data_IF_698570558739
#
_entry.id   IF_698570558739
#
_cell.length_a   1.000
_cell.length_b   1.000
_cell.length_c   1.000
_cell.angle_alpha   90.00
_cell.angle_beta   90.00
_cell.angle_gamma   90.00
#
_symmetry.space_group_name_H-M   'P 1'
#
loop_
_entity.id
_entity.type
_entity.pdbx_description
1 polymer ?
#
# COMPACT_ATOMS: atom_id res chain seq x y z
N UNK A 1 16.21 5.99 -7.22
CA UNK A 1 15.43 4.89 -7.90
C UNK A 1 14.07 5.31 -7.30
N UNK A 2 12.99 5.41 -8.83
CA UNK A 2 12.05 5.13 -8.74
C UNK A 2 11.10 3.95 -8.43
N UNK A 3 10.08 4.07 -7.41
CA UNK A 3 9.24 3.41 -7.11
C UNK A 3 7.96 3.15 -6.38
N UNK A 4 7.17 2.27 -6.47
CA UNK A 4 5.70 2.43 -5.75
C UNK A 4 6.07 2.18 -4.61
N UNK A 5 5.82 3.38 -3.55
CA UNK A 5 5.31 3.35 -2.69
C UNK A 5 4.13 3.34 -1.98
N UNK A 6 4.21 2.29 -1.08
CA UNK A 6 2.71 2.35 0.00
C UNK A 6 2.49 2.68 1.43
N UNK A 7 1.49 3.28 1.31
CA UNK A 7 1.08 4.50 2.44
C UNK A 7 -0.30 3.61 3.02
N UNK A 8 -0.15 2.65 3.93
CA UNK A 8 -1.15 1.95 4.31
C UNK A 8 -2.41 2.44 5.06
N UNK A 9 -2.21 3.38 6.28
CA UNK A 9 -2.80 4.67 6.60
C UNK A 9 -4.28 5.07 5.59
N UNK A 10 -3.52 5.17 4.73
CA UNK A 10 -4.81 6.13 3.31
C UNK A 10 -5.23 4.89 2.45
N UNK A 11 -4.91 3.43 2.79
CA UNK A 11 -5.54 2.95 2.05
C UNK A 11 -6.96 2.35 2.53
N UNK A 12 -7.85 2.86 1.54
CA UNK A 12 -9.50 2.66 1.96
C UNK A 12 -10.08 1.09 1.46
N UNK A 13 -9.72 0.31 0.74
CA UNK A 13 -9.83 -0.69 0.40
C UNK A 13 -10.70 -0.97 -1.20
N UNK A 14 -10.45 0.33 -1.45
CA UNK A 14 -11.87 -0.14 -2.94
C UNK A 14 -11.08 -0.31 -4.27
N UNK A 15 -9.92 -1.15 -3.94
CA UNK A 15 -9.75 -2.01 -5.18
C UNK A 15 -9.68 -1.36 -6.62
N UNK A 16 -9.55 -0.34 -6.64
CA UNK A 16 -9.16 0.49 -7.79
C UNK A 16 -7.81 0.11 -8.71
N UNK A 17 -6.90 0.56 -7.72
CA UNK A 17 -5.54 -0.30 -8.58
C UNK A 17 -5.27 -1.44 -9.17
N UNK A 18 -6.41 -2.55 -8.18
CA UNK A 18 -6.22 -3.86 -8.90
C UNK A 18 -6.94 -4.03 -10.45
N UNK A 19 -8.11 -3.65 -10.36
CA UNK A 19 -8.72 -3.28 -11.80
C UNK A 19 -7.72 -2.59 -13.02
N UNK A 20 -7.21 -1.20 -12.24
CA UNK A 20 -6.59 -0.68 -13.21
C UNK A 20 -4.99 -1.24 -13.82
N UNK A 21 -4.67 -2.08 -12.69
CA UNK A 21 -3.70 -2.82 -12.81
C UNK A 21 -3.81 -3.85 -13.94
N UNK A 22 -5.15 -4.71 -14.02
CA UNK A 22 -5.83 -5.76 -14.86
C UNK A 22 -5.66 -5.28 -16.54
N UNK A 23 -6.43 -3.70 -16.39
CA UNK A 23 -6.69 -3.11 -17.53
C UNK A 23 -5.43 -2.70 -18.42
N UNK A 24 -4.53 -2.59 -17.71
CA UNK A 24 -3.17 -2.08 -18.11
C UNK A 24 -2.23 -3.50 -18.24
N UNK A 25 -2.62 -4.40 -18.05
CA UNK A 25 -2.09 -5.62 -18.85
C UNK A 25 -2.68 -6.43 -19.66
N UNK A 26 -3.83 -6.08 -20.38
CA UNK A 26 -4.84 -6.27 -20.89
C UNK A 26 -4.16 -6.40 -22.18
N UNK A 27 -5.31 -7.00 -23.52
CA UNK A 27 -4.63 -6.56 -24.50
C UNK A 27 -5.13 -5.68 -25.17
N UNK A 28 -6.50 -4.79 -24.89
CA UNK A 28 -7.10 -3.70 -25.59
C UNK A 28 -6.62 -2.89 -24.69
N UNK A 29 -6.14 -3.16 -23.41
CA UNK A 29 -5.95 -1.87 -22.83
C UNK A 29 -7.01 -0.55 -22.51
N UNK A 30 -8.12 -1.20 -22.39
CA UNK A 30 -9.79 -0.64 -22.19
C UNK A 30 -10.22 -0.70 -21.62
N UNK A 31 -10.86 0.02 -20.86
CA UNK A 31 -11.31 -0.30 -18.88
C UNK A 31 -12.49 -1.22 -19.39
N UNK A 32 -13.90 -0.68 -20.45
CA UNK A 32 -14.64 -1.29 -21.29
C UNK A 32 -14.35 -2.72 -21.67
N UNK A 33 -13.49 -3.37 -22.45
CA UNK A 33 -13.28 -3.95 -23.11
C UNK A 33 -12.47 -5.24 -22.09
N UNK A 34 -11.44 -4.83 -21.60
CA UNK A 34 -10.33 -6.25 -20.64
C UNK A 34 -11.28 -6.48 -19.81
N UNK A 35 -12.96 -6.00 -19.33
CA UNK A 35 -13.08 -7.27 -18.49
C UNK A 35 -13.59 -9.12 -19.32
N UNK A 36 -13.81 -8.55 -20.75
CA UNK A 36 -14.61 -9.33 -21.65
C UNK A 36 -13.53 -10.15 -21.58
N UNK A 37 -12.24 -9.86 -22.36
CA UNK A 37 -11.09 -10.63 -22.49
C UNK A 37 -11.10 -12.40 -22.37
N UNK A 38 -10.79 -12.83 -22.77
CA UNK A 38 -10.47 -14.40 -22.88
C UNK A 38 -9.05 -14.57 -23.34
N UNK A 39 -8.26 -15.24 -22.04
CA UNK A 39 -8.44 -15.00 -20.52
C UNK A 39 -8.83 -14.02 -20.53
N UNK A 40 -9.39 -13.78 -19.21
CA UNK A 40 -9.47 -12.46 -18.47
C UNK A 40 -8.19 -11.61 -17.57
N UNK A 41 -7.77 -10.83 -18.06
CA UNK A 41 -6.56 -10.10 -17.13
C UNK A 41 -6.44 -9.72 -15.64
N UNK A 42 -5.37 -10.52 -15.19
CA UNK A 42 -5.23 -10.13 -14.02
C UNK A 42 -4.77 -9.05 -12.97
N UNK A 43 -4.85 -9.11 -11.88
CA UNK A 43 -4.25 -8.09 -11.45
C UNK A 43 -3.11 -8.26 -10.90
N UNK A 44 -1.46 -7.43 -10.80
CA UNK A 44 -0.51 -7.81 -10.17
C UNK A 44 -0.23 -7.79 -9.48
N UNK A 45 -1.38 -6.60 -8.67
CA UNK A 45 -1.36 -5.73 -6.71
C UNK A 45 -2.34 -6.24 -6.33
N UNK A 46 -2.55 -6.64 -5.02
CA UNK A 46 -3.62 -7.45 -4.35
C UNK A 46 -3.97 -6.84 -2.70
N UNK A 47 -5.15 -6.42 -2.71
CA UNK A 47 -5.29 -5.34 -2.14
C UNK A 47 -6.46 -6.37 -0.97
N UNK A 48 -4.94 -6.85 0.38
CA UNK A 48 -5.57 -7.80 1.55
C UNK A 48 -6.08 -6.58 2.43
N UNK A 49 -7.04 -7.39 3.19
CA UNK A 49 -7.68 -6.65 5.00
C UNK A 49 -6.47 -6.45 5.54
N UNK A 50 -6.71 -5.86 6.63
CA UNK A 50 -5.76 -5.73 7.58
C UNK A 50 -6.36 -6.71 8.72
N UNK A 51 -5.23 -6.69 9.69
CA UNK A 51 -5.29 -7.19 10.89
C UNK A 51 -6.71 -6.82 11.75
N UNK A 52 -6.43 -4.85 11.79
CA UNK A 52 -7.55 -4.35 12.21
C UNK A 52 -8.64 -4.01 11.55
N UNK A 53 -10.09 -3.56 12.35
CA UNK A 53 -10.94 -3.24 11.40
C UNK A 53 -10.76 -1.79 10.46
N UNK A 54 -11.23 -2.03 9.28
CA UNK A 54 -11.69 -0.81 8.48
C UNK A 54 -9.87 -0.70 8.01
N UNK A 55 -9.08 -1.77 7.77
CA UNK A 55 -7.88 -1.58 7.59
C UNK A 55 -7.41 -2.13 5.98
N UNK A 56 -7.03 -1.90 5.16
CA UNK A 56 -6.49 -2.59 4.11
C UNK A 56 -5.14 -2.41 3.48
N UNK A 57 -4.30 -3.25 2.91
CA UNK A 57 -2.89 -3.09 2.75
C UNK A 57 -2.66 -3.92 0.83
N UNK A 58 -2.41 -2.85 0.06
CA UNK A 58 -1.76 -3.02 -1.36
C UNK A 58 -0.88 -3.57 -1.55
N UNK A 59 -0.98 -5.11 -1.66
CA UNK A 59 0.28 -5.91 -1.55
C UNK A 59 0.51 -5.89 -3.05
N UNK A 60 2.16 -5.77 -3.07
CA UNK A 60 2.55 -6.01 -4.73
C UNK A 60 4.63 -6.76 -4.45
N UNK A 61 4.88 -6.77 -5.44
CA UNK A 61 6.07 -6.84 -5.67
C UNK A 61 7.50 -5.90 -4.88
N UNK A 62 8.04 -5.94 -4.25
CA UNK A 62 8.98 -5.13 -3.96
C UNK A 62 10.29 -5.10 -4.42
N UNK A 63 10.58 -6.06 -5.85
CA UNK A 63 11.50 -5.43 -6.51
C UNK A 63 12.77 -5.79 -6.06
N UNK A 64 13.12 -6.70 -5.06
CA UNK A 64 14.37 -7.33 -3.85
C UNK A 64 15.46 -6.92 -4.68
N UNK A 65 16.70 -6.66 -3.92
CA UNK A 65 17.90 -7.22 -4.32
C UNK A 65 18.96 -7.19 -3.16
N UNK A 66 18.83 -8.52 -3.06
CA UNK A 66 19.41 -9.49 -4.12
C UNK A 66 17.77 -10.40 -3.90
N UNK A 67 16.95 -11.03 -5.20
CA UNK A 67 16.04 -11.25 -5.08
C UNK A 67 16.16 -12.70 -5.38
N UNK A 68 15.54 -13.30 -4.24
CA UNK A 68 15.27 -14.34 -3.66
C UNK A 68 14.45 -15.47 -4.97
N UNK A 69 13.88 -15.13 -5.54
CA UNK A 69 12.85 -15.94 -6.51
C UNK A 69 13.43 -15.75 -7.97
N UNK A 70 14.42 -14.79 -8.24
CA UNK A 70 15.63 -14.94 -9.59
C UNK A 70 16.51 -16.18 -8.86
N UNK A 71 16.73 -16.47 -7.87
CA UNK A 71 17.80 -17.13 -7.34
C UNK A 71 17.79 -18.30 -7.99
N UNK A 72 16.12 -18.56 -7.06
CA UNK A 72 15.78 -20.28 -7.62
C UNK A 72 15.03 -20.52 -8.91
N UNK A 73 15.15 -19.82 -9.83
CA UNK A 73 14.66 -20.19 -10.89
C UNK A 73 15.28 -20.65 -11.59
N UNK A 74 15.10 -21.83 -12.09
CA UNK A 74 15.95 -22.83 -12.63
C UNK A 74 16.35 -22.96 -14.37
N UNK A 75 15.38 -21.51 -15.02
CA UNK A 75 14.49 -21.85 -15.98
C UNK A 75 15.54 -19.76 -16.88
N UNK A 76 15.41 -19.27 -15.45
CA UNK A 76 15.92 -17.43 -15.62
C UNK A 76 14.70 -17.05 -16.23
N UNK A 77 13.85 -17.69 -15.81
CA UNK A 77 12.21 -16.87 -16.50
C UNK A 77 11.83 -15.60 -15.62
N UNK A 78 12.23 -15.88 -14.10
CA UNK A 78 12.41 -14.51 -13.31
C UNK A 78 14.12 -13.84 -13.64
N UNK A 79 13.98 -12.56 -13.71
CA UNK A 79 15.41 -12.37 -14.02
C UNK A 79 15.17 -10.53 -13.47
N UNK A 80 16.44 -10.15 -13.07
CA UNK A 80 16.21 -8.79 -12.70
C UNK A 80 16.80 -7.95 -14.03
N UNK A 81 16.15 -6.83 -14.57
CA UNK A 81 16.44 -6.01 -15.41
C UNK A 81 17.15 -4.59 -14.39
N UNK A 82 18.80 -4.81 -14.54
CA UNK A 82 19.05 -3.79 -13.38
C UNK A 82 18.97 -2.58 -14.17
N UNK A 83 18.86 -1.96 -15.36
CA UNK A 83 18.63 -1.29 -15.73
C UNK A 83 17.30 0.16 -15.12
N UNK A 84 16.67 -0.93 -15.19
CA UNK A 84 15.31 -0.12 -14.46
C UNK A 84 15.06 -0.38 -13.25
N UNK A 85 16.01 -1.41 -12.69
CA UNK A 85 16.20 -1.89 -10.92
C UNK A 85 14.40 -2.81 -10.64
N UNK A 86 14.20 -3.72 -11.36
CA UNK A 86 12.71 -4.47 -11.27
C UNK A 86 13.14 -5.72 -11.47
N UNK A 87 12.04 -6.45 -10.99
CA UNK A 87 12.63 -7.81 -11.30
C UNK A 87 11.39 -8.37 -12.55
N UNK A 88 11.87 -8.89 -13.26
CA UNK A 88 10.50 -9.30 -14.55
C UNK A 88 10.24 -11.10 -14.23
N UNK A 89 9.09 -11.14 -14.73
CA UNK A 89 9.02 -12.56 -14.90
C UNK A 89 8.72 -12.87 -16.92
N UNK A 90 9.82 -13.94 -17.57
CA UNK A 90 9.72 -14.14 -18.87
C UNK A 90 8.61 -15.60 -18.92
N UNK A 91 7.27 -15.18 -19.35
CA UNK A 91 6.35 -15.89 -19.42
C UNK A 91 6.86 -17.33 -20.13
N UNK A 92 7.37 -17.01 -21.28
CA UNK A 92 8.07 -18.18 -22.11
C UNK A 92 9.35 -19.15 -21.67
N UNK A 93 9.66 -19.06 -20.29
CA UNK A 93 10.60 -19.54 -19.81
C UNK A 93 10.29 -20.07 -18.87
N UNK A 94 8.79 -20.05 -18.38
CA UNK A 94 8.21 -20.19 -17.45
C UNK A 94 7.39 -21.61 -17.22
N UNK A 95 8.42 -22.82 -16.57
CA UNK A 95 7.75 -23.77 -16.33
C UNK A 95 7.06 -24.08 -15.32
N UNK A 96 6.41 -23.43 -14.53
CA UNK A 96 5.47 -23.21 -13.23
C UNK A 96 5.50 -24.24 -12.09
N UNK A 97 6.48 -24.30 -11.65
CA UNK A 97 7.42 -24.78 -10.81
C UNK A 97 7.40 -24.38 -9.69
N UNK A 98 6.30 -23.29 -9.44
CA UNK A 98 6.39 -22.63 -7.80
C UNK A 98 7.39 -22.59 -7.35
N UNK A 99 8.71 -22.78 -7.57
CA UNK A 99 9.72 -22.14 -6.17
C UNK A 99 10.01 -20.54 -6.10
N UNK A 100 9.89 -20.13 -7.14
CA UNK A 100 9.43 -18.36 -6.94
C UNK A 100 8.11 -17.85 -6.14
N UNK A 101 7.41 -18.19 -6.08
CA UNK A 101 6.21 -17.87 -4.96
C UNK A 101 6.47 -18.66 -3.82
N UNK A 102 6.98 -20.03 -3.33
CA UNK A 102 7.66 -20.56 -2.40
C UNK A 102 8.74 -19.30 -1.46
N UNK A 103 9.19 -19.26 -2.10
CA UNK A 103 10.91 -18.07 -1.72
C UNK A 103 10.17 -16.59 -1.91
N UNK A 104 8.99 -16.26 -1.42
CA UNK A 104 8.81 -15.17 -1.96
C UNK A 104 8.13 -14.65 -0.13
N UNK A 105 8.90 -13.43 0.27
CA UNK A 105 8.36 -13.33 1.44
C UNK A 105 7.03 -12.67 1.53
N UNK A 106 6.72 -12.31 0.66
CA UNK A 106 5.79 -11.19 0.52
C UNK A 106 4.58 -11.57 -0.23
N UNK A 107 4.42 -12.98 -0.81
CA UNK A 107 3.30 -13.93 -1.64
C UNK A 107 2.73 -13.01 -2.52
N UNK A 108 3.19 -12.74 -3.46
CA UNK A 108 2.70 -11.28 -4.36
C UNK A 108 3.31 -12.17 -5.83
N UNK A 109 3.28 -13.25 -6.10
CA UNK A 109 3.30 -14.18 -7.52
C UNK A 109 2.13 -15.50 -7.10
N UNK A 110 2.02 -15.25 -8.41
CA UNK A 110 0.51 -15.50 -8.58
C UNK A 110 0.53 -16.49 -10.21
N UNK A 111 -0.02 -17.38 -10.04
CA UNK A 111 0.12 -18.43 -11.48
C UNK A 111 -1.05 -18.59 -12.39
N UNK A 112 -1.09 -17.85 -13.21
CA UNK A 112 -2.20 -17.74 -14.26
C UNK A 112 -1.94 -18.32 -15.80
N UNK A 113 -3.11 -18.82 -16.70
CA UNK A 113 -3.01 -18.52 -18.08
C UNK A 113 -2.06 -17.29 -18.73
N UNK A 114 -1.23 -17.71 -19.82
CA UNK A 114 -0.38 -16.70 -20.44
C UNK A 114 -1.64 -16.34 -21.85
N UNK A 115 -0.96 -14.87 -21.34
CA UNK A 115 -2.41 -14.45 -22.32
C UNK A 115 -2.47 -14.52 -24.00
N UNK A 116 -1.10 -14.43 -24.20
CA UNK A 116 -0.79 -14.35 -25.54
C UNK A 116 -0.60 -15.52 -26.75
N UNK A 117 -1.59 -15.91 -26.54
CA UNK A 117 -1.89 -17.26 -28.50
C UNK A 117 -0.95 -18.81 -28.03
N UNK A 118 0.28 -18.62 -27.15
CA UNK A 118 0.14 -19.83 -26.51
C UNK A 118 -0.79 -20.81 -26.01
N UNK A 119 -0.33 -22.15 -26.51
CA UNK A 119 -0.74 -23.46 -25.76
C UNK A 119 -1.35 -23.16 -24.58
N UNK A 120 -2.56 -23.27 -23.62
CA UNK A 120 -3.00 -22.53 -22.01
C UNK A 120 -1.83 -23.12 -21.50
N UNK A 121 -1.07 -22.55 -21.15
CA UNK A 121 0.10 -22.53 -20.47
C UNK A 121 -0.40 -21.95 -19.02
N UNK A 122 -0.02 -22.05 -17.88
CA UNK A 122 0.04 -21.21 -16.41
C UNK A 122 1.80 -20.95 -16.57
N UNK A 123 1.80 -19.46 -16.16
CA UNK A 123 2.64 -19.13 -16.04
C UNK A 123 2.72 -18.48 -15.00
N UNK A 124 3.99 -17.89 -13.95
CA UNK A 124 4.05 -17.19 -13.08
C UNK A 124 3.98 -15.53 -13.55
N UNK A 125 3.21 -14.72 -12.29
CA UNK A 125 3.08 -13.22 -12.79
C UNK A 125 2.94 -12.96 -11.35
N UNK A 126 3.42 -11.46 -11.57
CA UNK A 126 3.60 -10.43 -10.55
C UNK A 126 3.92 -8.88 -10.74
N UNK A 127 3.60 -8.16 -9.89
CA UNK A 127 4.23 -6.45 -10.66
C UNK A 127 5.37 -6.78 -11.35
N UNK A 128 5.08 -5.98 -12.00
CA UNK A 128 6.66 -5.52 -13.31
C UNK A 128 6.81 -4.39 -13.41
N UNK A 129 6.20 -3.53 -12.23
CA UNK A 129 6.86 -1.97 -11.71
C UNK A 129 6.24 -1.22 -13.55
N UNK A 130 5.41 -2.12 -13.53
CA UNK A 130 4.33 -1.10 -15.17
C UNK A 130 6.16 -0.93 -16.21
N UNK A 131 6.72 -1.46 -16.48
CA UNK A 131 7.78 -1.23 -17.41
C UNK A 131 7.39 -0.43 -18.92
N UNK A 132 5.92 -0.75 -19.28
CA UNK A 132 6.40 -0.25 -20.50
C UNK A 132 5.69 1.21 -20.25
N UNK A 133 4.47 1.90 -18.91
CA UNK A 133 4.05 2.83 -18.84
C UNK A 133 5.27 3.50 -18.55
N UNK A 134 6.65 2.95 -17.53
CA UNK A 134 7.52 4.33 -17.18
C UNK A 134 8.41 4.41 -18.24
N UNK A 135 8.64 3.29 -19.04
CA UNK A 135 9.53 3.75 -20.36
C UNK A 135 9.26 4.54 -21.00
N UNK A 136 7.64 4.99 -20.89
CA UNK A 136 7.14 5.99 -21.96
C UNK A 136 6.58 7.51 -21.42
N UNK A 137 7.21 7.37 -19.90
CA UNK A 137 6.98 8.82 -18.84
C UNK A 137 6.37 8.74 -18.13
N UNK A 138 5.31 7.78 -18.00
CA UNK A 138 3.86 7.78 -17.62
C UNK A 138 3.88 7.07 -16.24
N UNK A 139 3.19 7.05 -15.33
CA UNK A 139 3.68 6.67 -14.14
C UNK A 139 2.59 5.38 -14.45
N UNK A 140 3.12 4.22 -13.22
CA UNK A 140 2.63 2.80 -13.11
C UNK A 140 0.83 3.08 -13.07
N UNK A 141 0.14 2.73 -13.23
CA UNK A 141 -1.25 2.63 -13.57
C UNK A 141 -2.02 2.61 -12.39
N UNK A 142 -1.84 1.38 -11.08
CA UNK A 142 -2.23 1.35 -9.27
C UNK A 142 -1.91 2.81 -8.83
N UNK A 143 -0.67 3.32 -9.60
CA UNK A 143 -0.60 4.53 -8.57
C UNK A 143 -1.62 5.58 -9.08
N UNK A 144 -1.62 5.81 -10.52
CA UNK A 144 -2.40 6.67 -11.42
C UNK A 144 -4.22 6.22 -10.94
N UNK A 145 -4.43 5.43 -10.41
CA UNK A 145 -5.86 5.05 -10.32
C UNK A 145 -5.98 5.14 -8.57
N UNK A 146 -5.51 5.35 -7.84
CA UNK A 146 -4.92 5.67 -6.63
C UNK A 146 -5.43 6.89 -6.08
N UNK A 147 -7.18 7.48 -6.02
CA UNK A 147 -7.10 8.79 -5.27
C UNK A 147 -7.31 9.07 -4.25
N UNK A 148 -7.08 7.86 -3.12
CA UNK A 148 -6.58 8.00 -1.71
C UNK A 148 -5.39 8.07 -1.13
N UNK A 149 -4.44 8.41 -2.88
CA UNK A 149 -3.20 8.49 -2.38
C UNK A 149 -2.22 7.65 -1.62
N UNK A 150 -2.91 6.62 -1.08
CA UNK A 150 -2.05 4.90 -0.52
C UNK A 150 -0.87 4.72 -1.48
N UNK A 151 -0.79 4.65 -2.80
CA UNK A 151 0.30 4.55 -3.82
C UNK A 151 0.44 5.73 -4.11
N UNK A 152 1.92 5.93 -4.09
CA UNK A 152 3.15 6.94 -4.52
C UNK A 152 3.77 6.31 -5.43
N UNK A 153 4.23 6.91 -6.57
CA UNK A 153 5.39 6.53 -7.34
C UNK A 153 6.65 7.82 -7.34
N UNK A 154 7.50 8.03 -7.14
CA UNK A 154 8.44 8.40 -6.95
C UNK A 154 10.33 8.16 -7.11
N UNK A 155 11.02 9.02 -6.39
CA UNK A 155 12.44 8.57 -5.93
C UNK A 155 12.00 8.03 -4.45
N UNK A 156 13.21 7.06 -4.04
CA UNK A 156 12.91 6.09 -2.76
C UNK A 156 13.05 7.09 -1.42
N UNK A 157 14.53 8.06 -1.90
CA UNK A 157 14.67 8.87 -0.64
C UNK A 157 13.64 10.07 -0.41
N UNK A 158 13.58 10.62 -0.93
CA UNK A 158 12.10 11.83 -1.54
C UNK A 158 11.00 11.26 -0.67
N UNK A 159 10.46 9.76 -1.15
CA UNK A 159 9.16 9.33 -0.71
C UNK A 159 9.76 9.56 0.96
N UNK A 160 10.47 8.74 1.60
CA UNK A 160 10.92 8.34 3.14
C UNK A 160 10.75 10.11 3.45
N UNK A 161 11.38 10.93 3.07
CA UNK A 161 11.26 12.56 3.75
C UNK A 161 10.42 12.47 3.85
N UNK A 162 9.32 12.36 2.65
CA UNK A 162 7.87 13.59 2.94
C UNK A 162 7.54 12.23 3.64
N UNK A 163 7.30 11.58 3.93
CA UNK A 163 6.72 10.37 4.95
C UNK A 163 7.51 10.49 6.35
N UNK A 164 8.65 11.26 6.63
CA UNK A 164 8.93 11.63 7.83
C UNK A 164 8.57 13.05 8.14
N UNK A 165 8.61 14.22 7.40
CA UNK A 165 8.28 14.88 7.47
C UNK A 165 6.88 14.81 8.06
N UNK A 166 5.68 14.34 7.46
CA UNK A 166 4.28 14.24 7.65
C UNK A 166 3.95 13.51 9.43
N UNK A 167 4.96 12.77 9.37
CA UNK A 167 4.95 12.10 10.80
C UNK A 167 5.36 12.85 12.08
N UNK A 168 6.51 14.00 11.56
CA UNK A 168 6.98 14.66 12.74
C UNK A 168 5.85 15.62 12.60
N UNK A 169 5.49 16.32 11.62
CA UNK A 169 3.87 17.50 11.70
C UNK A 169 3.00 17.13 12.23
N UNK A 170 2.77 16.08 12.09
CA UNK A 170 1.09 15.07 12.70
C UNK A 170 1.57 14.64 14.44
N UNK A 171 2.98 14.49 14.90
CA UNK A 171 3.06 14.49 16.51
C UNK A 171 3.59 15.54 16.40
N UNK A 172 3.90 16.62 16.55
CA UNK A 172 4.13 18.18 16.80
C UNK A 172 2.52 19.09 17.09
N UNK A 173 1.61 18.35 16.14
CA UNK A 173 0.40 19.28 15.74
C UNK A 173 -0.27 18.25 17.33
N UNK A 174 0.05 17.06 17.49
CA UNK A 174 -0.57 16.30 18.29
C UNK A 174 -0.40 16.66 19.87
N UNK A 175 1.40 16.98 19.90
CA UNK A 175 1.63 17.29 20.98
C UNK A 175 1.24 18.94 21.74
N UNK A 176 0.89 19.78 20.64
CA UNK A 176 0.70 20.96 20.96
C UNK A 176 -0.78 21.65 21.55
N UNK A 177 -1.73 19.95 20.53
CA UNK A 177 -3.01 20.27 20.95
C UNK A 177 -3.50 19.82 22.43
N UNK A 178 -2.31 18.22 22.74
CA UNK A 178 -2.43 18.33 24.06
C UNK A 178 -2.09 19.36 25.32
N UNK A 179 -1.08 20.08 24.50
CA UNK A 179 -0.62 21.53 25.03
C UNK A 179 -1.71 22.09 25.40
N UNK A 180 -2.68 22.47 24.82
CA UNK A 180 -3.39 23.64 24.30
C UNK A 180 -4.68 23.02 25.01
N UNK A 181 -5.18 21.54 25.60
CA UNK A 181 -6.23 21.16 26.37
C UNK A 181 -5.69 20.76 27.65
N UNK A 182 -4.54 21.03 28.29
CA UNK A 182 -3.90 21.55 29.06
C UNK A 182 -5.01 22.23 30.17
N UNK A 183 -5.58 22.11 30.98
CA UNK A 183 -5.97 23.49 32.18
C UNK A 183 -5.34 24.01 32.72
N UNK A 184 -4.55 25.39 32.21
CA UNK A 184 -3.92 25.98 33.27
C UNK A 184 -4.19 25.65 34.66
N UNK A 185 -3.36 25.57 35.36
CA UNK A 185 -2.98 25.34 36.92
C UNK A 185 -4.23 26.11 38.02
N UNK A 186 -4.27 27.47 37.77
CA UNK A 186 -4.86 28.10 38.13
C UNK A 186 -6.13 28.12 37.86
N UNK A 187 -7.03 27.54 36.81
CA UNK A 187 -8.04 27.15 36.47
C UNK A 187 -8.56 26.18 37.13
N UNK A 188 -8.05 24.88 37.26
CA UNK A 188 -7.93 23.61 37.61
C UNK A 188 -8.09 23.65 39.50
N UNK A 189 -7.03 24.32 40.11
CA UNK A 189 -7.22 25.08 41.64
C UNK A 189 -8.72 25.87 41.60
N UNK A 190 -9.10 26.59 40.73
CA UNK A 190 -10.47 27.63 41.00
C UNK A 190 -11.47 26.28 41.10
N UNK A 191 -11.32 25.74 40.15
CA UNK A 191 -12.50 24.46 39.99
C UNK A 191 -12.61 23.72 41.31
N UNK A 192 -11.81 23.46 41.69
CA UNK A 192 -11.12 22.70 42.95
C UNK A 192 -11.91 22.89 44.22
N UNK A 193 -11.74 24.49 43.97
CA UNK A 193 -12.03 25.54 45.01
C UNK A 193 -13.45 25.18 45.25
N UNK A 194 -14.21 25.62 43.93
CA UNK A 194 -15.37 25.93 43.87
C UNK A 194 -16.56 25.10 44.02
N UNK A 195 -15.79 23.55 43.93
CA UNK A 195 -16.49 22.11 44.19
C UNK A 195 -16.52 22.23 45.78
N UNK A 196 -15.54 22.54 46.52
CA UNK A 196 -15.56 22.16 47.45
C UNK A 196 -16.16 23.89 48.44
N UNK A 197 -16.38 24.74 47.53
CA UNK A 197 -17.32 25.61 48.33
C UNK A 197 -18.92 24.99 48.00
N UNK A 198 -19.49 24.65 46.84
CA UNK A 198 -20.71 24.19 47.04
C UNK A 198 -20.62 22.51 48.23
N UNK A 199 -19.96 22.35 48.77
CA UNK A 199 -19.92 21.20 49.93
C UNK A 199 -20.06 22.14 50.90
N UNK A 200 -20.17 23.05 51.13
CA UNK A 200 -19.59 23.62 52.77
C UNK A 200 -21.13 24.53 52.17
N UNK A 201 -21.93 25.05 51.33
CA UNK A 201 -22.99 25.65 51.23
C UNK A 201 -24.20 24.46 51.78
N UNK A 202 -23.83 23.25 51.12
CA UNK A 202 -24.92 22.35 51.32
C UNK A 202 -25.21 22.05 52.23
N UNK A 203 -23.99 21.46 53.25
CA UNK A 203 -23.87 21.94 55.02
C UNK A 203 -24.75 22.43 55.54
N UNK A 204 -24.37 24.44 55.42
CA UNK A 204 -25.01 25.23 56.06
C UNK A 204 -26.48 25.30 55.60
N UNK A 205 -26.67 24.74 54.61
CA UNK A 205 -28.23 24.82 54.27
C UNK A 205 -29.22 23.70 54.94
N UNK A 206 -28.87 22.71 55.68
CA UNK A 206 -29.34 21.23 56.31
C UNK A 206 -29.24 21.85 57.24
N UNK A 207 -28.42 22.57 58.29
CA UNK A 207 -28.36 22.68 59.27
C UNK A 207 -27.96 21.92 60.24
N UNK A 208 -26.87 21.11 59.95
CA UNK A 208 -25.79 20.34 60.60
C UNK A 208 -24.83 20.89 61.38
N UNK A 209 -25.01 20.59 62.68
CA UNK A 209 -23.84 21.49 63.80
C UNK A 209 -22.20 20.89 63.27
#
# INVERSE_FOLDING_TARGET
MKTVFVNPERCIGCRQCEFACAVAHSRSHDAAIAPFETPRPRSRIHVGTGTTYNTSFPNKCRHCDPAPCVEVCPTSSMHRDRERAVVLADGHKCIACAMCAMVCPFDVITFHSAANGAPPRVVATKCDGCVERVSSGEIPACVEACKAGALVFGDLNELIAAGCARETSAMLTSATAALATREPDGVAGWRAWGASATHVNEEVRHGKP
#
